data_IF_328028713313
#
_entry.id   IF_328028713313
#
_cell.length_a   1.000
_cell.length_b   1.000
_cell.length_c   1.000
_cell.angle_alpha   90.00
_cell.angle_beta   90.00
_cell.angle_gamma   90.00
#
_symmetry.space_group_name_H-M   'P 1'
#
loop_
_entity.id
_entity.type
_entity.pdbx_description
1 polymer ?
#
# COMPACT_ATOMS: atom_id res chain seq x y z
N UNK A 1 40.13 20.33 60.60
CA UNK A 1 39.10 18.77 60.85
C UNK A 1 38.03 18.72 60.98
N UNK A 2 37.72 18.79 59.48
CA UNK A 2 38.07 18.25 58.01
C UNK A 2 36.75 17.20 57.89
N UNK A 3 36.24 16.74 56.42
CA UNK A 3 35.25 16.29 56.14
C UNK A 3 34.44 17.28 55.00
N UNK A 4 34.83 17.27 53.80
CA UNK A 4 34.81 17.72 52.45
C UNK A 4 33.10 17.52 52.22
N UNK A 5 32.36 17.89 51.38
CA UNK A 5 31.02 17.70 50.65
C UNK A 5 31.81 17.13 49.27
N UNK A 6 31.81 15.75 48.96
CA UNK A 6 31.92 14.87 47.69
C UNK A 6 30.68 14.48 47.10
N UNK A 7 29.78 15.62 46.83
CA UNK A 7 28.94 15.41 45.82
C UNK A 7 29.45 15.03 44.30
N UNK A 8 30.05 14.12 44.36
CA UNK A 8 30.21 13.55 43.04
C UNK A 8 30.33 11.92 42.74
N UNK A 9 28.61 11.14 42.29
CA UNK A 9 28.83 10.01 41.78
C UNK A 9 27.38 9.59 40.72
N UNK A 10 26.29 10.17 41.29
CA UNK A 10 24.93 9.98 40.90
C UNK A 10 24.82 10.48 38.65
N UNK A 11 25.34 11.51 38.80
CA UNK A 11 25.23 11.99 37.12
C UNK A 11 25.56 10.67 36.38
N UNK A 12 26.70 10.48 36.80
CA UNK A 12 27.50 9.82 35.30
C UNK A 12 26.66 8.37 35.05
N UNK A 13 25.54 7.84 35.74
CA UNK A 13 25.23 6.14 35.47
C UNK A 13 24.26 6.94 34.33
N UNK A 14 22.80 7.88 34.95
CA UNK A 14 21.97 8.16 34.32
C UNK A 14 22.40 8.35 32.51
N UNK A 15 23.03 9.22 32.65
CA UNK A 15 24.26 9.24 31.01
C UNK A 15 24.49 8.24 30.18
N UNK A 16 25.57 7.68 30.76
CA UNK A 16 25.82 6.21 30.28
C UNK A 16 24.79 5.18 30.05
N UNK A 17 24.24 4.94 30.72
CA UNK A 17 22.73 4.02 30.66
C UNK A 17 21.92 4.40 29.52
N UNK A 18 21.77 5.92 29.28
CA UNK A 18 20.82 6.23 28.06
C UNK A 18 21.70 6.07 27.21
N UNK A 19 23.05 6.56 26.85
CA UNK A 19 24.08 6.31 25.27
C UNK A 19 23.76 5.01 25.13
N UNK A 20 24.00 3.86 25.94
CA UNK A 20 23.22 2.37 25.01
C UNK A 20 22.32 1.90 24.86
N UNK A 21 21.25 2.43 25.51
CA UNK A 21 20.00 2.08 25.42
C UNK A 21 19.32 3.01 24.39
N UNK A 22 19.57 4.14 24.28
CA UNK A 22 19.02 5.09 22.97
C UNK A 22 19.17 4.65 21.59
N UNK A 23 20.51 4.09 21.27
CA UNK A 23 20.03 3.12 20.05
C UNK A 23 19.43 2.39 19.58
N UNK A 24 19.15 1.51 20.77
CA UNK A 24 17.96 0.83 20.63
C UNK A 24 16.66 0.83 20.40
N UNK A 25 16.46 2.00 21.37
CA UNK A 25 15.04 2.58 21.71
C UNK A 25 14.94 3.26 19.92
N UNK A 26 15.48 4.19 19.34
CA UNK A 26 15.74 4.87 18.42
C UNK A 26 15.30 3.58 17.19
N UNK A 27 16.14 2.14 17.22
CA UNK A 27 16.01 1.24 16.22
C UNK A 27 14.28 0.96 16.39
N UNK A 28 13.78 0.41 17.79
CA UNK A 28 12.23 0.43 17.58
C UNK A 28 11.15 1.22 17.29
N UNK A 29 11.96 2.64 17.35
CA UNK A 29 11.29 3.62 16.66
C UNK A 29 10.69 3.44 15.28
N UNK A 30 12.18 3.28 14.89
CA UNK A 30 12.42 3.36 13.00
C UNK A 30 11.32 1.91 12.87
N UNK A 31 11.39 1.09 13.26
CA UNK A 31 11.08 -0.49 12.53
C UNK A 31 8.99 -0.08 12.80
N UNK A 32 9.24 0.50 14.13
CA UNK A 32 7.74 0.81 14.61
C UNK A 32 6.86 1.60 13.34
N UNK A 33 7.59 2.87 12.92
CA UNK A 33 7.44 3.51 11.46
C UNK A 33 7.41 2.82 10.23
N UNK A 34 8.51 2.14 9.86
CA UNK A 34 9.03 1.26 9.16
C UNK A 34 7.12 0.24 8.83
N UNK A 35 7.13 -0.32 9.92
CA UNK A 35 5.60 -1.06 10.05
C UNK A 35 4.54 -0.18 9.88
N UNK A 36 4.43 0.49 10.31
CA UNK A 36 2.97 1.15 10.24
C UNK A 36 2.76 2.17 8.95
N UNK A 37 4.06 2.71 8.40
CA UNK A 37 3.95 3.17 7.50
C UNK A 37 2.84 1.95 6.19
N UNK A 38 3.85 0.63 6.25
CA UNK A 38 3.37 -0.75 5.36
C UNK A 38 2.22 -1.06 5.41
N UNK A 39 1.80 -1.14 6.56
CA UNK A 39 0.37 -1.59 7.23
C UNK A 39 -0.47 -0.07 6.26
N UNK A 40 -0.50 1.02 6.72
CA UNK A 40 -1.09 2.28 6.40
C UNK A 40 -1.49 1.90 4.62
N UNK A 41 -0.22 2.08 4.05
CA UNK A 41 -0.33 1.33 2.59
C UNK A 41 -0.93 0.60 1.90
N UNK A 42 -0.85 -0.77 2.47
CA UNK A 42 -1.72 -1.81 2.68
C UNK A 42 -3.02 -1.94 2.53
N UNK A 43 -3.69 -1.01 3.70
CA UNK A 43 -5.22 -0.97 3.83
C UNK A 43 -5.68 0.50 2.63
N UNK A 44 -4.61 0.76 2.21
CA UNK A 44 -5.17 2.35 1.33
C UNK A 44 -5.04 1.56 -0.12
N UNK A 45 -3.99 0.60 -0.17
CA UNK A 45 -3.97 -0.21 -1.81
C UNK A 45 -5.13 -1.27 -1.88
N UNK A 46 -5.41 -1.82 -0.57
CA UNK A 46 -7.10 -3.07 -0.43
C UNK A 46 -8.04 -1.68 -0.99
N UNK A 47 -8.31 -1.16 -0.79
CA UNK A 47 -9.43 0.20 -0.67
C UNK A 47 -9.48 0.73 -2.31
N UNK A 48 -7.94 1.27 -2.96
CA UNK A 48 -7.93 1.68 -3.82
C UNK A 48 -8.50 0.41 -5.13
N UNK A 49 -7.91 -0.79 -5.14
CA UNK A 49 -7.71 -1.92 -5.59
C UNK A 49 -9.76 -2.16 -5.78
N UNK A 50 -10.43 -2.34 -4.34
CA UNK A 50 -11.63 -2.60 -4.32
C UNK A 50 -12.67 -1.49 -5.22
N UNK A 51 -12.10 -0.09 -5.03
CA UNK A 51 -13.09 0.47 -5.63
C UNK A 51 -12.79 0.49 -7.17
N UNK A 52 -11.00 0.69 -7.83
CA UNK A 52 -10.84 0.18 -9.18
C UNK A 52 -11.47 -1.10 -9.58
N UNK A 53 -11.79 -1.68 -9.06
CA UNK A 53 -12.24 -3.26 -9.55
C UNK A 53 -13.78 -3.09 -9.78
N UNK A 54 -14.64 -2.12 -8.84
CA UNK A 54 -15.83 -1.96 -8.48
C UNK A 54 -16.66 -0.67 -10.08
N UNK A 55 -15.48 0.10 -10.35
CA UNK A 55 -15.50 1.36 -11.05
C UNK A 55 -15.18 0.73 -12.50
N UNK A 56 -14.74 -0.75 -12.43
CA UNK A 56 -14.03 -1.56 -13.55
C UNK A 56 -15.39 -2.30 -13.89
N UNK A 57 -16.15 -2.61 -12.96
CA UNK A 57 -17.18 -4.03 -13.39
C UNK A 57 -18.59 -3.05 -13.33
N UNK A 58 -18.99 -2.20 -13.49
CA UNK A 58 -20.27 -1.11 -13.93
C UNK A 58 -20.02 -0.38 -15.06
N UNK A 59 -18.48 -0.21 -15.51
CA UNK A 59 -18.49 0.17 -17.09
C UNK A 59 -18.94 -0.46 -18.32
N UNK A 60 -19.54 0.48 -19.19
CA UNK A 60 -19.60 -0.41 -20.58
C UNK A 60 -19.21 -1.07 -21.36
N UNK A 61 -17.34 -1.05 -21.30
CA UNK A 61 -16.62 -1.07 -22.16
C UNK A 61 -15.50 -1.40 -21.69
N UNK A 62 -14.23 -2.32 -21.60
CA UNK A 62 -13.23 -2.68 -21.59
C UNK A 62 -12.14 -1.16 -21.55
N UNK A 63 -12.39 0.21 -22.62
CA UNK A 63 -11.58 1.41 -22.10
C UNK A 63 -12.18 2.20 -21.15
N UNK A 64 -13.63 2.26 -20.88
CA UNK A 64 -14.27 3.11 -19.91
C UNK A 64 -14.03 2.57 -18.75
N UNK A 65 -13.69 1.11 -18.58
CA UNK A 65 -13.56 0.33 -16.94
C UNK A 65 -12.48 1.10 -16.78
N UNK A 66 -10.86 0.96 -18.16
CA UNK A 66 -9.71 1.24 -17.18
C UNK A 66 -9.50 2.50 -16.83
N UNK A 67 -10.51 3.64 -17.94
CA UNK A 67 -10.63 4.78 -16.99
C UNK A 67 -10.80 5.13 -16.10
N UNK A 68 -12.25 4.78 -15.62
CA UNK A 68 -12.81 4.66 -14.36
C UNK A 68 -12.00 3.98 -13.34
N UNK A 69 -10.96 3.23 -13.65
CA UNK A 69 -10.65 2.51 -12.83
C UNK A 69 -9.01 2.81 -12.25
N UNK A 70 -8.85 3.84 -12.86
CA UNK A 70 -7.49 4.94 -12.76
C UNK A 70 -7.90 5.91 -11.77
N UNK A 71 -9.18 6.17 -12.57
CA UNK A 71 -9.47 7.68 -11.89
C UNK A 71 -9.79 7.44 -10.29
N UNK A 72 -10.69 5.97 -9.99
CA UNK A 72 -10.58 5.28 -8.89
C UNK A 72 -9.76 5.26 -8.01
N UNK A 73 -8.74 4.58 -8.74
CA UNK A 73 -7.13 4.68 -7.75
C UNK A 73 -6.90 5.72 -7.12
N UNK A 74 -6.57 6.75 -8.41
CA UNK A 74 -6.22 8.09 -8.12
C UNK A 74 -6.90 8.95 -6.71
N UNK A 75 -8.54 8.87 -6.96
CA UNK A 75 -9.17 9.58 -6.02
C UNK A 75 -8.61 8.28 -4.65
N UNK A 76 -8.86 7.50 -4.73
CA UNK A 76 -9.23 6.48 -2.99
C UNK A 76 -7.80 6.56 -2.29
N UNK A 77 -6.40 6.63 -3.20
CA UNK A 77 -5.07 7.06 -2.69
C UNK A 77 -5.21 8.83 -2.48
N UNK A 78 -5.74 9.73 -3.07
CA UNK A 78 -5.41 10.99 -2.40
C UNK A 78 -6.56 11.25 -0.82
N UNK A 79 -7.60 10.30 -0.94
CA UNK A 79 -8.62 10.20 -0.16
C UNK A 79 -7.77 9.95 1.46
N UNK A 80 -6.88 8.82 1.24
CA UNK A 80 -5.70 8.36 2.11
C UNK A 80 -4.33 8.75 2.30
N UNK A 81 -4.41 9.96 1.73
CA UNK A 81 -3.05 10.38 1.74
C UNK A 81 -1.74 10.07 1.17
N UNK A 82 -2.05 8.93 0.42
CA UNK A 82 -1.18 7.93 0.21
C UNK A 82 -0.16 8.43 -1.43
N UNK A 83 0.80 8.40 -0.91
CA UNK A 83 1.94 9.19 -2.30
C UNK A 83 2.85 7.47 -2.18
N UNK A 84 2.58 7.04 -3.64
CA UNK A 84 3.52 6.32 -4.29
C UNK A 84 4.34 6.77 -4.75
N UNK A 85 6.08 6.65 -4.73
CA UNK A 85 6.71 7.06 -5.61
C UNK A 85 6.46 6.58 -7.00
N UNK A 86 6.36 7.60 -7.49
CA UNK A 86 5.86 7.85 -9.55
C UNK A 86 4.15 7.24 -8.92
N UNK A 87 4.04 7.24 -10.00
CA UNK A 87 2.42 6.53 -10.99
C UNK A 87 2.19 4.94 -10.11
N UNK A 88 0.96 4.91 -9.74
CA UNK A 88 0.28 3.64 -9.26
C UNK A 88 0.50 3.01 -10.05
N UNK A 89 0.91 1.34 -10.67
CA UNK A 89 0.78 0.43 -11.59
C UNK A 89 -0.29 -0.46 -11.31
N UNK A 90 -1.23 -0.40 -12.57
CA UNK A 90 -2.30 -1.14 -12.74
C UNK A 90 -2.34 -2.01 -13.59
N UNK A 91 -2.96 -3.11 -13.37
CA UNK A 91 -2.93 -4.64 -13.83
C UNK A 91 -4.60 -5.14 -14.20
N UNK A 92 -4.55 -5.62 -15.03
CA UNK A 92 -6.20 -5.70 -15.08
C UNK A 92 -6.04 -7.45 -15.59
N UNK A 93 -7.15 -7.95 -15.35
CA UNK A 93 -7.32 -9.62 -15.24
C UNK A 93 -8.71 -10.12 -15.30
N UNK A 94 -9.28 -10.83 -16.29
CA UNK A 94 -10.89 -11.40 -16.10
C UNK A 94 -11.04 -12.75 -16.23
N UNK A 95 -12.42 -12.95 -15.61
CA UNK A 95 -12.51 -14.45 -15.62
C UNK A 95 -14.11 -14.74 -16.67
N UNK A 96 -14.26 -15.92 -17.31
CA UNK A 96 -15.78 -16.10 -17.65
C UNK A 96 -15.63 -17.45 -17.47
N UNK A 97 -16.81 -18.20 -16.58
CA UNK A 97 -17.31 -19.17 -16.02
C UNK A 97 -16.68 -19.72 -15.27
N UNK A 98 -15.44 -19.01 -14.11
CA UNK A 98 -14.66 -19.42 -13.08
C UNK A 98 -13.01 -19.89 -14.22
N UNK A 99 -13.49 -19.70 -15.82
CA UNK A 99 -12.00 -19.99 -16.17
C UNK A 99 -11.42 -18.41 -16.45
N UNK A 100 -9.46 -18.53 -16.02
CA UNK A 100 -9.21 -16.97 -16.75
C UNK A 100 -9.16 -16.60 -17.81
N UNK A 101 -9.07 -14.99 -17.87
CA UNK A 101 -8.53 -14.76 -19.42
C UNK A 101 -8.23 -13.38 -19.14
N UNK A 102 -8.26 -12.53 -20.76
CA UNK A 102 -8.12 -11.42 -20.71
C UNK A 102 -9.33 -10.37 -20.58
N UNK A 103 -8.77 -9.59 -19.64
CA UNK A 103 -10.06 -7.89 -19.10
C UNK A 103 -10.82 -8.07 -20.51
N UNK A 104 -10.16 -7.99 -21.48
CA UNK A 104 -11.49 -7.40 -22.84
C UNK A 104 -12.41 -8.75 -23.09
N UNK A 105 -11.46 -9.68 -22.88
CA UNK A 105 -12.29 -11.35 -23.16
C UNK A 105 -13.50 -11.38 -22.08
N UNK A 106 -13.15 -11.04 -21.01
CA UNK A 106 -14.26 -11.08 -19.93
C UNK A 106 -15.45 -9.81 -20.18
N UNK A 107 -15.30 -8.54 -20.58
CA UNK A 107 -15.76 -7.81 -20.99
C UNK A 107 -16.77 -8.32 -22.62
N UNK A 108 -16.06 -8.86 -23.61
CA UNK A 108 -16.63 -9.51 -24.65
C UNK A 108 -17.64 -10.73 -24.55
N UNK A 109 -17.62 -11.38 -23.32
CA UNK A 109 -18.57 -12.63 -23.04
C UNK A 109 -19.69 -12.48 -23.11
N UNK A 110 -20.52 -13.40 -23.66
CA UNK A 110 -21.84 -13.61 -24.29
C UNK A 110 -23.03 -13.04 -22.90
N UNK A 111 -23.88 -12.78 -23.46
CA UNK A 111 -24.84 -12.38 -22.02
C UNK A 111 -25.50 -14.00 -21.43
N UNK A 112 -25.33 -14.04 -20.07
CA UNK A 112 -25.72 -15.11 -19.45
C UNK A 112 -25.04 -15.74 -18.55
N UNK A 113 -23.47 -15.33 -19.50
CA UNK A 113 -22.43 -15.96 -18.74
C UNK A 113 -21.66 -15.42 -17.80
N UNK A 114 -21.29 -15.79 -16.50
CA UNK A 114 -20.52 -15.22 -15.48
C UNK A 114 -19.23 -14.70 -15.43
N UNK A 115 -18.88 -13.63 -15.76
CA UNK A 115 -17.90 -12.54 -15.83
C UNK A 115 -17.35 -11.95 -14.63
N UNK A 116 -16.59 -12.26 -14.73
CA UNK A 116 -15.58 -11.01 -13.80
C UNK A 116 -14.37 -10.51 -14.12
N UNK A 117 -14.56 -9.24 -13.24
CA UNK A 117 -13.33 -8.24 -14.06
C UNK A 117 -11.99 -8.07 -12.63
N UNK A 118 -10.42 -8.44 -12.59
CA UNK A 118 -9.52 -8.22 -11.37
C UNK A 118 -9.04 -6.77 -11.93
N UNK A 119 -8.79 -6.11 -10.95
CA UNK A 119 -7.96 -5.03 -11.07
C UNK A 119 -6.73 -5.53 -9.74
N UNK A 120 -5.70 -5.35 -10.19
CA UNK A 120 -4.06 -5.55 -9.81
C UNK A 120 -3.41 -3.71 -9.01
N UNK A 121 -3.99 -3.20 -8.15
CA UNK A 121 -3.24 -1.62 -7.85
C UNK A 121 -1.59 -2.58 -7.07
N UNK A 122 -0.41 -1.44 -7.58
CA UNK A 122 0.96 -1.96 -6.98
C UNK A 122 1.23 -0.62 -6.94
N UNK A 123 1.85 -0.19 -5.72
CA UNK A 123 2.45 0.93 -5.38
C UNK A 123 3.73 0.97 -4.93
N UNK A 124 4.84 1.70 -4.84
CA UNK A 124 5.90 1.40 -3.93
C UNK A 124 6.04 2.65 -2.84
N UNK A 125 6.39 2.29 -2.00
CA UNK A 125 5.94 3.72 -1.18
C UNK A 125 7.23 3.55 -0.55
N UNK A 126 8.41 4.85 -0.09
CA UNK A 126 9.02 5.11 0.11
C UNK A 126 9.29 5.47 1.74
N UNK A 127 11.06 5.06 2.30
CA UNK A 127 10.61 5.07 3.92
C UNK A 127 11.86 6.68 3.69
N UNK A 128 12.51 7.30 3.12
CA UNK A 128 13.59 8.22 3.18
C UNK A 128 13.27 8.99 3.99
N UNK A 129 11.85 9.37 4.90
CA UNK A 129 11.79 10.57 6.21
C UNK A 129 12.07 9.47 7.33
N UNK A 130 12.38 8.56 7.33
CA UNK A 130 12.44 7.33 8.33
C UNK A 130 13.53 6.89 7.81
N UNK A 131 14.48 6.77 7.04
CA UNK A 131 15.55 6.26 6.80
C UNK A 131 17.01 6.63 7.92
N UNK A 132 17.19 5.86 8.47
CA UNK A 132 18.82 6.31 9.56
C UNK A 132 19.95 5.63 8.29
N UNK A 133 20.68 7.03 7.58
CA UNK A 133 21.37 6.95 6.60
C UNK A 133 22.56 6.34 7.37
N UNK A 134 22.71 5.87 8.60
CA UNK A 134 23.88 5.37 9.29
C UNK A 134 23.73 3.72 9.62
N UNK A 135 22.31 3.17 8.95
CA UNK A 135 22.11 1.75 9.17
C UNK A 135 22.50 1.01 8.34
N UNK A 136 23.16 0.35 8.20
CA UNK A 136 23.59 -0.56 7.03
C UNK A 136 22.52 -1.74 6.66
N UNK A 137 22.08 -1.64 5.10
CA UNK A 137 21.06 -2.87 4.97
C UNK A 137 19.60 -2.31 5.13
N UNK A 138 18.88 -1.22 5.58
CA UNK A 138 17.48 -0.50 5.48
C UNK A 138 17.62 -0.02 3.87
N UNK A 139 15.75 -0.76 3.22
CA UNK A 139 15.65 -0.59 2.19
C UNK A 139 15.29 0.90 2.43
N UNK A 140 15.47 1.72 0.72
CA UNK A 140 14.71 3.02 0.83
C UNK A 140 13.03 2.83 0.45
N UNK A 141 12.58 2.06 0.62
CA UNK A 141 10.86 1.72 -0.12
C UNK A 141 10.52 0.44 0.69
N UNK A 142 8.91 0.52 -0.26
CA UNK A 142 8.50 -1.53 -0.12
C UNK A 142 7.88 -1.12 -1.51
N UNK A 143 7.52 -2.53 -2.17
CA UNK A 143 6.62 -2.56 -2.66
C UNK A 143 4.85 -3.36 -2.46
N UNK A 144 3.89 -2.58 -2.06
CA UNK A 144 2.82 -2.70 -1.77
C UNK A 144 1.61 -3.47 -2.83
N UNK A 145 0.97 -4.03 -2.92
CA UNK A 145 -0.07 -4.51 -3.98
C UNK A 145 -1.32 -5.32 -3.51
N UNK A 146 -2.23 -4.82 -3.66
CA UNK A 146 -3.54 -5.56 -3.64
C UNK A 146 -4.23 -6.01 -4.85
N UNK A 147 -5.12 -6.77 -4.90
CA UNK A 147 -6.07 -7.37 -5.94
C UNK A 147 -7.19 -7.84 -5.84
N UNK A 148 -8.49 -6.80 -6.04
CA UNK A 148 -9.56 -7.18 -6.08
C UNK A 148 -10.47 -7.35 -7.25
N UNK A 149 -11.49 -8.14 -7.15
CA UNK A 149 -12.35 -8.82 -8.11
C UNK A 149 -13.85 -8.74 -7.96
N UNK A 150 -14.59 -7.83 -8.99
CA UNK A 150 -15.61 -7.86 -8.89
C UNK A 150 -16.53 -8.28 -10.27
N UNK A 151 -17.99 -8.98 -10.14
CA UNK A 151 -18.60 -9.61 -11.22
C UNK A 151 -19.17 -8.65 -12.06
N UNK A 152 -18.90 -8.77 -13.34
CA UNK A 152 -19.59 -8.18 -14.47
C UNK A 152 -20.99 -8.47 -14.41
N UNK A 153 -21.69 -7.49 -14.67
CA UNK A 153 -23.31 -7.58 -14.91
C UNK A 153 -23.59 -9.00 -16.14
N UNK A 154 -23.94 -9.43 -15.44
CA UNK A 154 -24.55 -10.89 -16.82
C UNK A 154 -25.62 -10.26 -17.42
N UNK A 155 -26.54 -9.65 -17.06
CA UNK A 155 -27.96 -9.42 -17.92
C UNK A 155 -28.03 -8.29 -18.30
N UNK A 156 -26.60 -6.91 -18.85
CA UNK A 156 -26.67 -6.20 -19.56
C UNK A 156 -26.18 -6.31 -20.82
N UNK A 157 -26.76 -5.85 -21.98
CA UNK A 157 -25.82 -5.84 -22.87
C UNK A 157 -24.33 -4.85 -23.40
N UNK A 158 -23.72 -5.45 -23.92
CA UNK A 158 -22.62 -4.63 -24.07
C UNK A 158 -22.04 -4.36 -25.43
N UNK A 159 -21.74 -3.16 -25.66
CA UNK A 159 -21.89 -2.54 -27.45
C UNK A 159 -21.55 -1.78 -27.11
#
# INVERSE_FOLDING_TARGET
>A
MDGAVTGRAERGSVSVEVAVLAPAFIALLVLAGVAGRTAIAQEAIGSAAHDAARAASISRTAGAAREAAGNAVTESLDWQRLNCEGAPQLSFSGSVGGVSTSFDAAFASGPGQVATVSVRVTCVVSYADIQLSTAPGMPDGTTVSARFTSPLDRYRSRG
#
